data_IF_628027827766
#
_entry.id   IF_628027827766
#
_cell.length_a   1.000
_cell.length_b   1.000
_cell.length_c   1.000
_cell.angle_alpha   90.00
_cell.angle_beta   90.00
_cell.angle_gamma   90.00
#
_symmetry.space_group_name_H-M   'P 1'
#
loop_
_entity.id
_entity.type
_entity.pdbx_description
1 polymer ?
#
# COMPACT_ATOMS: atom_id res chain seq x y z
N UNK A 1 -10.60 0.06 14.02
CA UNK A 1 -9.81 -0.85 13.40
C UNK A 1 -9.19 1.02 12.64
N UNK A 2 -7.80 0.77 11.74
CA UNK A 2 -7.70 1.97 11.37
C UNK A 2 -7.50 2.02 9.71
N UNK A 3 -7.75 2.40 9.28
CA UNK A 3 -7.91 2.85 7.50
C UNK A 3 -6.97 3.74 7.15
N UNK A 4 -6.19 3.82 6.11
CA UNK A 4 -5.79 4.61 4.95
C UNK A 4 -5.62 4.73 3.81
N UNK A 5 -5.73 5.27 2.98
CA UNK A 5 -5.67 5.11 1.45
C UNK A 5 -4.40 6.25 0.96
N UNK A 6 -3.83 5.42 0.00
CA UNK A 6 -2.77 6.26 -0.35
C UNK A 6 -2.82 5.96 -1.78
N UNK A 7 -2.38 7.55 -2.60
CA UNK A 7 -2.88 7.94 -4.18
C UNK A 7 -1.06 7.32 -4.36
N UNK A 8 -0.58 6.73 -5.76
CA UNK A 8 0.78 6.89 -6.35
C UNK A 8 1.22 5.72 -5.31
N UNK A 9 0.60 4.93 -4.87
CA UNK A 9 1.36 3.52 -3.93
C UNK A 9 2.49 2.55 -4.93
N UNK A 10 2.50 2.54 -5.89
CA UNK A 10 3.51 1.99 -6.73
C UNK A 10 4.70 1.98 -6.55
N UNK A 11 4.86 3.35 -6.45
CA UNK A 11 6.35 3.51 -6.34
C UNK A 11 7.12 4.42 -5.31
N UNK A 12 8.31 4.67 -5.55
CA UNK A 12 8.70 5.89 -4.26
C UNK A 12 8.41 6.27 -3.12
N UNK A 13 7.61 7.18 -2.91
CA UNK A 13 7.25 7.70 -1.05
C UNK A 13 5.99 7.14 -1.19
N UNK A 14 4.83 6.85 -1.77
CA UNK A 14 3.77 6.02 -1.65
C UNK A 14 3.74 4.61 -0.90
N UNK A 15 4.66 3.64 -2.20
CA UNK A 15 5.09 2.48 -1.69
C UNK A 15 5.40 2.37 -0.24
N UNK A 16 6.89 3.16 0.10
CA UNK A 16 7.32 3.20 1.29
C UNK A 16 6.09 3.26 2.77
N UNK A 17 5.56 4.72 2.58
CA UNK A 17 4.27 4.52 3.15
C UNK A 17 3.41 3.74 3.52
N UNK A 18 2.63 3.11 2.39
CA UNK A 18 1.90 2.13 2.19
C UNK A 18 2.31 0.49 3.12
N UNK A 19 3.61 0.32 2.92
CA UNK A 19 4.52 -0.80 3.75
C UNK A 19 4.36 -0.14 5.03
N UNK A 20 5.38 0.69 5.13
CA UNK A 20 5.04 1.39 6.83
C UNK A 20 3.87 1.41 7.85
N UNK A 21 2.51 1.49 6.84
CA UNK A 21 1.33 1.89 7.56
C UNK A 21 0.49 0.26 8.01
N UNK A 22 0.94 -0.29 6.69
CA UNK A 22 0.32 -1.82 6.80
C UNK A 22 1.77 -2.23 7.84
N UNK A 23 2.70 -1.69 8.25
CA UNK A 23 3.52 -2.99 9.51
C UNK A 23 2.98 -2.83 10.63
N UNK A 24 2.42 -1.23 10.93
CA UNK A 24 2.05 -0.56 12.35
C UNK A 24 0.14 -1.78 12.49
N UNK A 25 0.17 -2.01 11.62
CA UNK A 25 -1.42 -2.84 11.66
C UNK A 25 -2.33 -1.88 10.72
N UNK A 26 -2.09 -0.75 10.15
CA UNK A 26 -3.57 -0.59 9.40
C UNK A 26 -3.64 -0.86 8.41
N UNK A 27 -5.02 -0.91 8.00
CA UNK A 27 -5.79 -1.04 6.78
C UNK A 27 -5.52 -0.30 5.49
N UNK A 28 -4.46 -0.65 4.36
CA UNK A 28 -3.85 0.07 3.92
C UNK A 28 -4.69 0.07 2.10
N UNK A 29 -5.48 1.23 1.62
CA UNK A 29 -5.85 1.08 0.68
C UNK A 29 -5.24 1.74 -0.57
N UNK A 30 -4.55 1.11 -1.15
CA UNK A 30 -3.47 0.92 -2.71
C UNK A 30 -3.76 1.74 -3.64
N UNK A 31 -4.17 2.72 -4.39
CA UNK A 31 -4.04 3.20 -5.98
C UNK A 31 -2.65 3.64 -6.51
N UNK A 32 -2.85 3.59 -7.95
CA UNK A 32 -2.01 3.87 -8.89
C UNK A 32 -2.12 3.69 -10.32
N UNK A 33 -1.24 4.16 -11.11
CA UNK A 33 -2.12 3.76 -12.52
C UNK A 33 -1.59 2.38 -12.82
N UNK A 34 -0.62 1.79 -12.69
CA UNK A 34 0.16 0.76 -12.85
C UNK A 34 -0.23 -0.69 -11.77
N UNK A 35 -1.00 -1.14 -12.28
CA UNK A 35 -1.39 -2.54 -11.61
C UNK A 35 -0.70 -3.64 -11.14
N UNK A 36 0.54 -3.95 -11.75
CA UNK A 36 1.68 -4.80 -11.66
C UNK A 36 2.12 -5.13 -10.17
N UNK A 37 2.39 -3.48 -10.33
CA UNK A 37 3.31 -2.70 -9.36
C UNK A 37 2.29 -2.90 -8.02
N UNK A 38 1.16 -2.45 -8.25
CA UNK A 38 0.31 -2.61 -7.18
C UNK A 38 0.08 -3.83 -6.22
N UNK A 39 0.12 -5.17 -6.84
CA UNK A 39 -0.17 -6.37 -7.01
C UNK A 39 1.07 -6.92 -6.69
N UNK A 40 2.57 -6.61 -6.99
CA UNK A 40 3.66 -6.71 -6.24
C UNK A 40 3.25 -6.28 -4.94
N UNK A 41 3.29 -5.05 -4.45
CA UNK A 41 3.08 -4.42 -3.36
C UNK A 41 2.17 -5.20 -2.03
N UNK A 42 1.22 -5.65 -2.59
CA UNK A 42 -0.08 -5.94 -2.04
C UNK A 42 0.43 -7.28 -0.99
N UNK A 43 0.83 -8.43 -2.01
CA UNK A 43 1.99 -9.43 -1.40
C UNK A 43 2.61 -9.30 -0.50
N UNK A 44 3.55 -7.95 -0.07
CA UNK A 44 4.67 -7.65 0.59
C UNK A 44 3.83 -7.90 2.30
N UNK A 45 1.94 -7.29 2.08
CA UNK A 45 1.33 -7.69 3.43
C UNK A 45 0.16 -7.54 2.92
N UNK A 46 -0.37 -8.70 3.92
CA UNK A 46 -1.86 -8.78 3.68
C UNK A 46 -2.95 -7.61 4.75
N UNK A 47 -2.38 -6.61 5.16
CA UNK A 47 -3.07 -4.73 5.54
C UNK A 47 -2.86 -4.34 4.15
N UNK A 48 -2.56 -4.47 3.09
CA UNK A 48 -2.39 -3.66 2.05
C UNK A 48 -3.97 -4.22 1.17
N UNK A 49 -4.41 -3.35 0.80
CA UNK A 49 -5.40 -3.65 -0.58
C UNK A 49 -5.19 -2.74 -1.65
#
# INVERSE_FOLDING_TARGET
MKNIWITGASSGIGKALALRFAQEGWQVAASARRENLLNEISKLNKNIS
#
